data_IF_449556208111
#
_entry.id   IF_449556208111
#
_cell.length_a   1.000
_cell.length_b   1.000
_cell.length_c   1.000
_cell.angle_alpha   90.00
_cell.angle_beta   90.00
_cell.angle_gamma   90.00
#
_symmetry.space_group_name_H-M   'P 1'
#
loop_
_entity.id
_entity.type
_entity.pdbx_description
1 polymer ?
#
# COMPACT_ATOMS: atom_id res chain seq x y z
N UNK A 1 -26.82 21.24 34.29
CA UNK A 1 -25.71 22.18 34.70
C UNK A 1 -24.21 22.15 33.90
N UNK A 2 -24.08 22.40 32.43
CA UNK A 2 -22.18 21.81 31.68
C UNK A 2 -21.76 22.01 33.04
N UNK A 3 -20.73 21.33 33.01
CA UNK A 3 -19.56 21.31 33.93
C UNK A 3 -18.08 21.71 33.52
N UNK A 4 -17.80 22.93 33.91
CA UNK A 4 -17.59 24.37 33.28
C UNK A 4 -15.53 23.66 33.92
N UNK A 5 -14.66 23.60 32.82
CA UNK A 5 -13.31 23.25 33.70
C UNK A 5 -12.38 24.18 34.23
N UNK A 6 -12.93 25.32 34.95
CA UNK A 6 -12.79 26.67 35.61
C UNK A 6 -11.52 27.04 35.22
N UNK A 7 -11.65 26.95 33.89
CA UNK A 7 -10.45 28.02 33.14
C UNK A 7 -10.83 29.48 33.55
N UNK A 8 -9.75 30.40 33.39
CA UNK A 8 -10.04 31.44 34.25
C UNK A 8 -8.92 32.26 32.76
N UNK A 9 -9.74 33.66 32.53
CA UNK A 9 -8.62 34.40 31.68
C UNK A 9 -7.04 34.56 32.48
N UNK A 10 -6.32 34.33 31.01
CA UNK A 10 -4.76 34.34 31.16
C UNK A 10 -4.54 33.30 31.73
N UNK A 11 -5.28 31.79 31.52
CA UNK A 11 -4.66 30.61 31.65
C UNK A 11 -4.05 30.12 30.62
N UNK A 12 -3.31 29.07 30.64
CA UNK A 12 -2.65 28.18 29.55
C UNK A 12 -3.13 27.13 29.03
N UNK A 13 -3.56 26.51 28.15
CA UNK A 13 -4.05 24.68 28.10
C UNK A 13 -2.69 24.49 26.89
N UNK A 14 -2.90 23.72 27.55
CA UNK A 14 -1.49 22.56 26.66
C UNK A 14 -2.33 21.50 25.73
N UNK A 15 -2.29 21.35 24.94
CA UNK A 15 -2.94 19.93 23.97
C UNK A 15 -1.73 19.21 23.40
N UNK A 16 -1.79 18.29 24.16
CA UNK A 16 -0.69 17.34 23.55
C UNK A 16 -1.32 16.01 23.01
N UNK A 17 -0.35 15.67 21.63
CA UNK A 17 -1.16 14.40 20.33
C UNK A 17 0.04 14.05 20.12
N UNK A 18 -0.62 12.79 19.89
CA UNK A 18 0.73 11.45 18.92
C UNK A 18 1.05 12.21 17.53
N UNK A 19 -0.11 12.91 16.76
CA UNK A 19 -0.32 13.58 15.63
C UNK A 19 -0.80 14.13 15.20
N UNK A 20 -0.93 15.37 15.48
CA UNK A 20 -2.12 16.35 14.88
C UNK A 20 -2.07 17.47 14.58
N UNK A 21 -1.32 18.56 13.85
CA UNK A 21 -1.31 19.74 13.54
C UNK A 21 -1.99 20.32 12.55
N UNK A 22 -3.72 20.05 12.56
CA UNK A 22 -4.70 20.44 11.70
C UNK A 22 -5.41 21.79 11.78
N UNK A 23 -5.96 22.24 11.08
CA UNK A 23 -6.99 22.97 10.83
C UNK A 23 -7.79 23.41 12.22
N UNK A 24 -8.55 22.47 12.83
CA UNK A 24 -9.32 22.56 14.17
C UNK A 24 -8.90 23.02 15.02
N UNK A 25 -7.41 23.00 15.36
CA UNK A 25 -6.24 23.75 16.45
C UNK A 25 -6.06 25.27 16.21
N UNK A 26 -6.15 25.48 14.78
CA UNK A 26 -6.08 27.04 14.57
C UNK A 26 -7.28 27.99 15.26
N UNK A 27 -8.57 26.77 14.90
CA UNK A 27 -9.79 27.38 15.31
C UNK A 27 -9.88 27.49 16.81
N UNK A 28 -9.41 26.09 17.27
CA UNK A 28 -9.56 26.25 18.71
C UNK A 28 -9.00 27.55 19.78
N UNK A 29 -7.57 27.40 19.19
CA UNK A 29 -6.41 28.38 19.53
C UNK A 29 -7.00 29.94 19.35
N UNK A 30 -7.58 30.23 18.59
CA UNK A 30 -8.06 31.53 18.39
C UNK A 30 -9.45 32.13 18.56
N UNK A 31 -10.54 30.78 19.12
CA UNK A 31 -11.82 30.89 19.94
C UNK A 31 -11.48 30.99 21.42
N UNK A 32 -10.22 30.80 22.01
CA UNK A 32 -10.33 30.24 23.53
C UNK A 32 -9.42 31.93 23.88
N UNK A 33 -8.76 32.20 23.13
CA UNK A 33 -7.97 33.60 22.68
C UNK A 33 -8.54 34.80 22.75
N UNK A 34 -9.93 34.77 21.79
CA UNK A 34 -10.65 35.85 21.66
C UNK A 34 -11.45 36.04 22.45
N UNK A 35 -12.56 34.99 22.77
CA UNK A 35 -13.27 34.87 23.54
C UNK A 35 -13.39 34.58 25.34
N UNK A 36 -12.24 33.61 25.80
CA UNK A 36 -12.13 32.99 26.70
C UNK A 36 -10.61 34.02 27.40
N UNK A 37 -10.07 34.84 26.43
CA UNK A 37 -8.45 35.57 26.81
C UNK A 37 -7.43 33.92 27.08
N UNK A 38 -8.08 32.65 26.89
CA UNK A 38 -6.66 31.65 27.25
C UNK A 38 -6.09 31.56 26.29
N UNK A 39 -5.00 31.21 26.58
CA UNK A 39 -3.79 30.94 25.81
C UNK A 39 -4.18 29.33 25.42
N UNK A 40 -3.22 28.99 24.08
CA UNK A 40 -3.74 27.85 23.49
C UNK A 40 -1.92 26.96 23.28
N UNK A 41 -1.39 26.23 23.93
CA UNK A 41 0.20 25.58 23.50
C UNK A 41 0.10 24.54 22.86
N UNK A 42 0.38 24.00 21.79
CA UNK A 42 -0.14 22.28 21.05
C UNK A 42 1.90 21.83 21.50
N UNK A 43 1.94 20.78 21.58
CA UNK A 43 2.89 19.86 21.81
C UNK A 43 2.27 18.50 21.00
N UNK A 44 3.46 18.05 20.15
CA UNK A 44 3.15 16.91 19.21
C UNK A 44 4.35 15.67 19.56
N UNK A 45 4.25 14.65 19.14
CA UNK A 45 5.39 13.67 18.69
C UNK A 45 5.67 14.00 17.51
N UNK A 46 4.74 14.06 16.29
CA UNK A 46 5.04 14.24 14.84
C UNK A 46 3.77 15.51 14.40
N UNK A 47 4.83 16.14 13.86
CA UNK A 47 4.03 17.07 12.96
C UNK A 47 4.34 17.24 11.10
N UNK A 48 3.28 17.25 10.57
CA UNK A 48 3.56 17.91 9.13
C UNK A 48 4.67 19.11 8.78
N UNK A 49 5.62 18.89 7.88
CA UNK A 49 6.95 19.62 7.65
C UNK A 49 6.22 20.49 6.59
N UNK A 50 5.10 21.61 7.20
CA UNK A 50 4.41 22.61 6.72
C UNK A 50 5.29 24.24 7.02
N UNK A 51 5.08 24.68 5.80
CA UNK A 51 5.74 26.32 6.19
C UNK A 51 4.95 27.03 7.11
N UNK A 52 3.96 26.51 7.57
CA UNK A 52 3.17 27.90 8.61
C UNK A 52 2.74 26.81 10.06
N UNK A 53 3.78 26.66 10.65
CA UNK A 53 3.58 26.11 12.28
C UNK A 53 3.48 27.46 13.28
N UNK A 54 2.14 27.67 13.63
CA UNK A 54 2.04 28.16 14.79
C UNK A 54 3.20 28.48 16.01
N UNK A 55 3.83 30.23 16.05
CA UNK A 55 4.76 30.05 17.30
C UNK A 55 4.60 29.40 18.69
N UNK A 56 3.64 28.84 18.98
CA UNK A 56 2.91 28.26 19.98
C UNK A 56 2.85 26.91 20.23
N UNK A 57 2.98 26.18 18.50
CA UNK A 57 3.18 24.77 18.92
C UNK A 57 4.64 23.89 18.29
N UNK A 58 4.80 23.34 19.04
CA UNK A 58 5.99 22.49 18.50
C UNK A 58 5.37 20.76 18.71
N UNK A 59 6.88 19.96 17.95
CA UNK A 59 6.45 18.57 17.57
C UNK A 59 8.02 18.13 18.02
N UNK A 60 7.93 16.47 18.50
CA UNK A 60 9.03 16.13 18.49
C UNK A 60 9.96 16.17 17.64
N UNK A 61 9.23 15.40 16.38
CA UNK A 61 10.21 15.44 14.99
C UNK A 61 9.04 16.36 13.67
N UNK A 62 9.14 16.54 12.70
CA UNK A 62 8.78 17.05 11.46
C UNK A 62 8.71 16.22 10.19
N UNK A 63 7.95 15.43 9.77
CA UNK A 63 7.91 14.44 8.31
C UNK A 63 6.84 15.19 8.02
N UNK A 64 6.72 15.04 6.79
CA UNK A 64 5.49 14.95 5.61
C UNK A 64 4.86 13.38 5.06
N UNK A 65 5.57 12.75 5.28
CA UNK A 65 5.37 11.01 4.65
C UNK A 65 5.21 9.54 5.76
N UNK A 66 5.16 10.38 7.17
CA UNK A 66 5.19 9.56 8.35
C UNK A 66 3.68 9.02 8.53
N UNK A 67 3.71 7.28 8.51
CA UNK A 67 3.13 6.19 9.11
C UNK A 67 2.97 6.20 10.58
N UNK A 68 2.02 6.84 11.26
CA UNK A 68 2.39 6.51 12.91
C UNK A 68 0.57 5.92 13.48
N UNK A 69 0.33 4.75 12.62
CA UNK A 69 -1.08 4.77 12.89
C UNK A 69 -0.99 3.11 13.79
N UNK A 70 0.38 2.31 13.61
CA UNK A 70 0.83 1.87 14.98
C UNK A 70 1.11 2.25 15.87
N UNK A 71 2.20 3.40 16.14
CA UNK A 71 2.59 4.12 17.14
C UNK A 71 1.28 4.75 17.82
N UNK A 72 0.49 5.29 17.19
CA UNK A 72 -1.29 5.81 18.36
C UNK A 72 -1.47 5.06 18.61
N UNK A 73 -1.73 3.87 17.60
CA UNK A 73 -2.73 2.13 18.73
C UNK A 73 -1.99 1.66 19.63
N UNK A 74 -0.94 2.25 19.72
CA UNK A 74 -0.27 1.62 20.66
C UNK A 74 -0.40 2.47 21.89
N UNK A 75 -0.49 3.88 21.97
CA UNK A 75 -1.28 5.05 22.75
C UNK A 75 -2.67 5.10 23.22
N UNK A 76 -3.26 3.97 22.41
CA UNK A 76 -4.31 3.92 22.69
C UNK A 76 -4.88 3.52 24.27
N UNK A 77 -6.02 3.63 24.70
CA UNK A 77 -6.29 3.53 25.99
C UNK A 77 -7.42 2.57 25.69
N UNK A 78 -8.03 1.09 27.14
CA UNK A 78 -9.05 0.88 26.72
C UNK A 78 -10.60 1.51 26.68
N UNK A 79 -11.18 2.27 26.29
CA UNK A 79 -12.48 3.19 26.34
C UNK A 79 -12.59 3.42 24.99
N UNK A 80 -14.42 3.68 25.39
CA UNK A 80 -14.75 3.53 24.15
C UNK A 80 -14.76 4.90 23.66
N UNK A 81 -14.96 5.91 21.92
CA UNK A 81 -15.03 6.98 21.67
C UNK A 81 -15.78 7.70 22.47
N UNK A 82 -15.88 9.05 22.68
CA UNK A 82 -16.71 10.34 22.75
C UNK A 82 -17.52 10.45 21.67
N UNK A 83 -19.38 9.84 21.85
CA UNK A 83 -19.94 9.73 20.93
C UNK A 83 -21.20 11.39 21.22
N UNK A 84 -21.03 11.61 22.08
CA UNK A 84 -21.86 13.01 22.89
C UNK A 84 -21.79 13.37 24.40
N UNK A 85 -22.26 14.32 24.47
CA UNK A 85 -21.96 14.67 26.22
C UNK A 85 -23.64 15.05 26.68
N UNK A 86 -23.72 14.46 28.17
CA UNK A 86 -24.89 14.42 28.33
C UNK A 86 -25.05 16.07 28.94
N UNK A 87 -26.58 16.34 29.66
CA UNK A 87 -26.83 17.47 29.92
C UNK A 87 -25.94 18.18 31.08
N UNK A 88 -24.83 17.41 32.09
CA UNK A 88 -24.11 18.43 32.61
C UNK A 88 -23.10 18.14 32.00
N UNK A 89 -22.84 17.98 30.82
CA UNK A 89 -21.41 17.97 29.70
C UNK A 89 -20.50 16.95 30.48
N UNK A 90 -20.96 15.44 30.65
CA UNK A 90 -19.96 14.25 30.82
C UNK A 90 -20.27 13.69 29.65
N UNK A 91 -18.59 13.16 29.37
CA UNK A 91 -19.11 12.76 27.66
C UNK A 91 -19.54 11.18 28.43
N UNK A 92 -20.29 11.23 27.11
CA UNK A 92 -21.13 9.67 26.61
C UNK A 92 -19.98 8.97 25.59
N UNK A 93 -19.39 7.70 25.67
CA UNK A 93 -18.89 7.06 25.56
C UNK A 93 -19.44 5.75 24.43
N UNK A 94 -18.91 5.59 23.41
CA UNK A 94 -19.66 4.26 22.71
C UNK A 94 -19.35 3.59 23.04
N UNK A 95 -19.56 1.98 22.20
CA UNK A 95 -19.21 0.85 22.60
C UNK A 95 -17.35 1.00 21.88
N UNK A 96 -16.39 0.28 22.56
CA UNK A 96 -15.30 -0.25 22.60
C UNK A 96 -15.63 -1.31 21.29
N UNK A 97 -14.54 -0.62 20.72
CA UNK A 97 -14.96 -2.04 18.95
C UNK A 97 -13.35 -2.30 19.44
N UNK A 98 -12.30 -2.21 19.83
CA UNK A 98 -10.99 -2.84 19.41
C UNK A 98 -10.91 -4.08 20.71
N UNK A 99 -10.49 -5.39 19.94
CA UNK A 99 -10.36 -6.74 20.78
C UNK A 99 -9.77 -6.05 22.21
N UNK A 100 -10.50 -7.26 22.86
CA UNK A 100 -9.77 -7.28 24.32
C UNK A 100 -7.86 -7.58 24.26
N UNK A 101 -7.65 -8.85 23.62
CA UNK A 101 -6.33 -9.24 23.29
C UNK A 101 -5.32 -7.91 22.72
N UNK A 102 -5.90 -7.34 21.72
CA UNK A 102 -5.27 -5.84 21.40
C UNK A 102 -4.44 -4.86 22.51
N UNK A 103 -6.05 -4.75 23.10
CA UNK A 103 -5.23 -4.30 24.65
C UNK A 103 -4.58 -4.62 25.15
N UNK A 104 -4.54 -6.41 25.49
CA UNK A 104 -3.62 -6.96 26.53
C UNK A 104 -2.27 -6.64 25.79
N UNK A 105 -1.72 -6.59 24.70
CA UNK A 105 -0.95 -6.52 23.63
C UNK A 105 -0.72 -5.03 23.70
N UNK A 106 -1.77 -4.02 23.54
CA UNK A 106 -1.27 -2.26 23.74
C UNK A 106 -0.50 -2.34 25.70
N UNK A 107 -1.24 -2.73 26.03
CA UNK A 107 -0.80 -2.54 28.14
C UNK A 107 0.54 -3.28 28.03
N UNK A 108 1.02 -4.33 27.55
CA UNK A 108 2.33 -4.59 27.47
C UNK A 108 3.26 -3.85 26.91
N UNK A 109 3.55 -2.80 25.54
CA UNK A 109 3.98 -2.06 25.11
C UNK A 109 4.30 -0.62 25.90
N UNK A 110 3.15 -0.26 27.05
CA UNK A 110 2.82 0.78 27.47
C UNK A 110 3.77 0.37 28.87
N UNK A 111 3.42 -0.84 29.76
CA UNK A 111 4.25 -0.78 30.33
C UNK A 111 6.08 -1.01 30.31
N UNK A 112 6.02 -1.55 29.11
CA UNK A 112 7.68 -1.71 28.84
C UNK A 112 8.31 -0.07 28.65
N UNK A 113 7.53 0.98 28.21
CA UNK A 113 7.67 2.14 28.26
C UNK A 113 8.02 2.87 29.21
N UNK A 114 6.64 2.73 30.35
CA UNK A 114 7.34 2.98 31.33
C UNK A 114 8.70 2.16 31.78
N UNK A 115 8.70 1.07 32.35
CA UNK A 115 9.97 0.24 32.64
C UNK A 115 11.57 1.36 31.78
N UNK A 116 11.41 1.45 30.65
CA UNK A 116 12.32 2.06 30.23
C UNK A 116 12.40 3.43 30.57
N UNK A 117 11.19 4.12 30.72
CA UNK A 117 11.58 5.61 31.22
C UNK A 117 12.78 5.36 32.67
N UNK A 118 11.96 5.01 33.68
CA UNK A 118 12.59 4.57 34.99
C UNK A 118 14.02 4.11 35.33
N UNK A 119 13.84 2.98 34.13
CA UNK A 119 15.48 2.64 34.15
C UNK A 119 16.50 3.86 33.53
N UNK A 120 15.77 4.41 32.91
CA UNK A 120 16.78 5.65 32.19
C UNK A 120 16.65 6.48 32.86
N UNK A 121 15.62 7.13 33.90
CA UNK A 121 16.38 7.74 34.86
C UNK A 121 16.90 7.42 36.01
N UNK A 122 17.02 6.42 36.47
CA UNK A 122 17.97 5.57 37.31
C UNK A 122 19.18 5.24 36.93
N UNK A 123 19.45 5.43 35.69
CA UNK A 123 20.88 5.23 34.89
C UNK A 123 21.37 6.53 34.34
N UNK A 124 20.67 7.39 34.76
CA UNK A 124 21.14 9.18 34.40
C UNK A 124 21.44 9.94 35.72
N UNK A 125 20.65 9.37 36.53
CA UNK A 125 21.15 10.05 38.05
C UNK A 125 22.14 9.47 38.63
N UNK A 126 22.55 8.03 38.31
CA UNK A 126 23.50 7.35 39.02
C UNK A 126 24.73 7.86 38.26
N UNK A 127 24.83 7.65 37.08
CA UNK A 127 26.08 8.45 36.87
C UNK A 127 26.32 9.72 36.41
N UNK A 128 25.65 10.32 36.57
CA UNK A 128 25.54 12.02 37.09
C UNK A 128 25.96 13.09 35.77
N UNK A 129 25.26 12.03 34.34
CA UNK A 129 25.36 12.73 32.87
C UNK A 129 23.76 13.29 32.63
N UNK A 130 23.94 14.37 31.77
CA UNK A 130 22.70 14.75 30.75
C UNK A 130 23.43 14.48 29.66
N UNK A 131 21.99 13.83 29.09
CA UNK A 131 22.28 14.61 27.07
C UNK A 131 21.65 16.00 26.97
N UNK A 132 22.46 16.33 25.89
CA UNK A 132 21.71 17.34 25.36
C UNK A 132 20.46 16.47 24.62
N UNK A 133 19.10 17.79 24.58
CA UNK A 133 17.85 17.22 23.94
C UNK A 133 17.85 17.11 22.70
N UNK A 134 18.88 17.25 21.62
CA UNK A 134 18.62 17.83 20.22
C UNK A 134 19.22 16.08 20.27
N UNK A 135 20.25 15.11 21.03
CA UNK A 135 20.90 13.94 21.05
C UNK A 135 19.87 12.76 21.28
N UNK A 136 18.39 13.20 22.17
CA UNK A 136 17.57 12.62 22.38
C UNK A 136 16.72 12.23 21.29
N UNK A 137 15.77 13.45 21.08
CA UNK A 137 15.51 13.99 20.22
C UNK A 137 15.71 13.12 18.68
N UNK A 138 16.76 13.19 18.70
CA UNK A 138 17.49 12.20 16.95
C UNK A 138 17.03 10.45 17.22
N UNK A 139 17.69 10.56 18.59
CA UNK A 139 17.71 8.98 18.74
C UNK A 139 16.28 8.69 19.31
N UNK A 140 14.95 9.07 19.36
CA UNK A 140 13.64 9.13 19.51
C UNK A 140 13.19 8.82 17.72
N UNK A 141 13.63 9.98 17.03
CA UNK A 141 13.56 9.82 15.62
C UNK A 141 13.96 8.38 14.82
N UNK A 142 14.85 8.51 15.04
CA UNK A 142 15.78 7.68 14.48
C UNK A 142 15.28 6.20 14.83
N UNK A 143 14.67 6.13 15.87
CA UNK A 143 14.13 4.41 16.79
C UNK A 143 12.78 4.30 15.96
N UNK A 144 11.74 5.20 16.18
CA UNK A 144 10.60 5.64 15.82
C UNK A 144 10.48 5.38 14.55
N UNK A 145 11.39 5.93 13.06
CA UNK A 145 11.20 5.72 12.23
C UNK A 145 12.04 4.18 11.42
N UNK A 146 12.93 3.40 12.23
CA UNK A 146 12.52 2.13 11.78
C UNK A 146 11.57 1.47 12.40
N UNK A 147 10.96 1.91 13.41
CA UNK A 147 9.57 1.11 13.67
C UNK A 147 8.51 1.24 12.96
N UNK A 148 8.44 2.59 12.27
CA UNK A 148 7.11 2.64 11.33
C UNK A 148 7.57 2.56 9.81
N UNK A 149 9.30 2.00 9.29
CA UNK A 149 9.18 1.80 7.92
C UNK A 149 10.49 0.42 7.85
N UNK A 150 10.87 -0.53 8.91
CA UNK A 150 12.18 -1.10 9.18
C UNK A 150 11.55 -1.97 10.03
N UNK A 151 9.96 -2.40 10.29
CA UNK A 151 9.57 -3.46 11.24
C UNK A 151 11.01 -4.73 11.16
N UNK A 152 11.21 -5.35 12.25
CA UNK A 152 12.03 -6.37 12.25
C UNK A 152 10.94 -7.57 12.32
N UNK A 153 10.97 -8.74 11.48
CA UNK A 153 10.12 -9.86 12.14
C UNK A 153 9.30 -10.25 13.38
N UNK A 154 10.13 -9.93 14.65
CA UNK A 154 9.26 -10.48 15.68
C UNK A 154 8.08 -8.90 15.85
N UNK A 155 8.28 -8.01 15.32
CA UNK A 155 7.45 -6.70 15.59
C UNK A 155 6.42 -6.85 14.60
N UNK A 156 6.54 -7.85 13.55
CA UNK A 156 5.71 -7.96 12.00
C UNK A 156 4.84 -9.19 13.07
N UNK A 157 5.38 -9.84 14.04
CA UNK A 157 4.53 -11.17 14.12
C UNK A 157 3.64 -10.63 15.41
N UNK A 158 4.63 -9.76 16.38
CA UNK A 158 3.63 -8.74 17.51
C UNK A 158 2.74 -8.42 17.17
N UNK A 159 2.31 -7.83 16.40
CA UNK A 159 1.51 -6.55 15.55
C UNK A 159 0.57 -7.24 14.33
N UNK A 160 0.85 -8.14 13.86
CA UNK A 160 0.02 -9.11 12.78
C UNK A 160 -1.52 -8.76 12.55
N UNK A 161 -2.09 -8.78 14.18
CA UNK A 161 -3.32 -8.69 14.09
C UNK A 161 -4.08 -7.33 14.69
N UNK A 162 -2.99 -6.68 14.85
CA UNK A 162 -3.40 -5.20 15.23
C UNK A 162 -4.59 -4.67 14.13
N UNK A 163 -5.58 -3.96 14.94
CA UNK A 163 -6.65 -3.18 13.60
C UNK A 163 -6.32 -1.69 14.28
N UNK A 164 -7.15 -1.04 13.33
CA UNK A 164 -6.71 0.51 13.15
C UNK A 164 -8.71 1.15 13.28
N UNK A 165 -8.73 1.87 14.30
CA UNK A 165 -9.97 2.44 14.70
C UNK A 165 -10.49 3.72 13.75
N UNK A 166 -11.15 3.56 12.27
CA UNK A 166 -11.29 4.29 11.98
C UNK A 166 -12.81 5.29 12.08
N UNK A 167 -13.31 6.31 13.09
CA UNK A 167 -13.90 7.04 13.64
C UNK A 167 -14.68 7.57 12.94
N UNK A 168 -14.33 7.99 11.43
CA UNK A 168 -15.25 8.24 10.04
C UNK A 168 -15.31 7.67 9.03
N UNK A 169 -14.99 6.47 9.03
CA UNK A 169 -14.87 5.36 8.19
C UNK A 169 -15.83 4.40 7.88
N UNK A 170 -16.71 4.16 6.83
CA UNK A 170 -17.57 3.51 6.51
C UNK A 170 -17.59 1.65 6.93
N UNK A 171 -16.17 0.96 7.20
CA UNK A 171 -15.65 0.64 8.13
C UNK A 171 -14.91 0.54 9.41
N UNK A 172 -15.96 0.73 10.47
CA UNK A 172 -15.22 1.15 11.50
C UNK A 172 -13.49 0.30 11.85
N UNK A 173 -13.36 -1.04 11.40
CA UNK A 173 -12.16 -1.41 11.25
C UNK A 173 -11.30 -1.89 10.58
N UNK A 174 -10.09 -1.43 10.48
CA UNK A 174 -9.31 -1.77 9.21
C UNK A 174 -7.78 -2.89 9.68
N UNK A 175 -7.47 -3.58 9.65
CA UNK A 175 -5.93 -4.15 9.76
C UNK A 175 -5.13 -3.79 9.42
N UNK A 176 -4.32 -2.95 9.92
CA UNK A 176 -3.38 -1.97 9.72
C UNK A 176 -2.39 -2.72 8.65
N UNK A 177 -1.97 -4.02 8.60
CA UNK A 177 -0.93 -4.44 7.18
C UNK A 177 -1.48 -6.14 7.28
N UNK A 178 -1.63 -6.22 5.77
CA UNK A 178 -1.70 -7.62 5.51
C UNK A 178 -0.79 -8.06 4.81
N UNK A 179 0.53 -9.39 5.60
CA UNK A 179 1.75 -9.34 4.69
C UNK A 179 1.25 -10.77 3.89
N UNK A 180 0.30 -11.38 3.29
CA UNK A 180 -0.15 -12.39 2.52
C UNK A 180 -0.30 -11.46 1.67
N UNK A 181 -1.55 -10.85 1.76
CA UNK A 181 -1.85 -10.06 0.81
C UNK A 181 -0.84 -9.14 -0.36
N UNK A 182 0.38 -8.56 0.46
CA UNK A 182 0.99 -8.03 0.24
C UNK A 182 2.21 -9.13 -1.51
N UNK A 183 2.18 -10.23 -1.07
CA UNK A 183 2.77 -11.24 -1.51
C UNK A 183 2.08 -11.57 -3.01
N UNK A 184 0.88 -11.71 -3.12
CA UNK A 184 0.17 -11.82 -3.82
C UNK A 184 0.24 -10.99 -4.89
N UNK A 185 -0.45 -9.55 -4.24
CA UNK A 185 -0.33 -8.28 -5.04
C UNK A 185 0.85 -7.79 -5.97
N UNK A 186 2.27 -7.65 -5.54
CA UNK A 186 3.71 -7.74 -6.24
C UNK A 186 3.67 -9.07 -7.03
N UNK A 187 2.85 -9.94 -7.51
CA UNK A 187 2.76 -10.92 -8.34
C UNK A 187 1.63 -10.71 -9.44
N UNK A 188 0.72 -9.89 -9.26
CA UNK A 188 -0.39 -9.23 -9.91
C UNK A 188 -0.08 -7.72 -10.27
N UNK A 189 0.68 -6.87 -9.73
CA UNK A 189 0.32 -5.62 -10.10
C UNK A 189 1.91 -5.46 -10.33
N UNK A 190 2.62 -4.50 -11.29
CA UNK A 190 3.92 -3.85 -11.87
C UNK A 190 4.70 -2.88 -10.66
N UNK A 191 3.99 -2.20 -9.61
CA UNK A 191 4.46 -1.50 -8.48
C UNK A 191 3.67 -1.99 -7.41
N UNK A 192 4.80 -1.86 -6.21
CA UNK A 192 4.58 -1.75 -4.90
C UNK A 192 4.37 -0.50 -4.52
N UNK A 193 4.09 0.37 -5.20
CA UNK A 193 3.98 1.99 -4.43
C UNK A 193 2.99 2.11 -3.62
N UNK A 194 1.82 1.14 -3.95
CA UNK A 194 0.47 0.98 -2.91
C UNK A 194 0.72 0.35 -1.65
N UNK A 195 1.87 -0.48 -1.02
CA UNK A 195 1.78 -1.32 -0.59
C UNK A 195 2.56 -0.61 0.86
N UNK A 196 1.74 -0.82 2.06
CA UNK A 196 2.28 -0.19 3.38
C UNK A 196 3.92 -0.47 3.74
N UNK A 197 4.24 0.02 4.79
CA UNK A 197 6.01 -0.24 4.72
C UNK A 197 6.08 -1.39 5.59
N UNK A 198 4.99 -1.77 6.07
CA UNK A 198 4.56 -3.39 6.90
C UNK A 198 4.59 -4.36 5.95
N UNK A 199 4.23 -4.47 4.67
CA UNK A 199 3.94 -4.97 3.42
C UNK A 199 5.58 -5.09 2.56
N UNK A 200 5.91 -3.94 2.33
CA UNK A 200 7.13 -3.79 1.47
C UNK A 200 8.58 -4.58 2.09
N UNK A 201 8.36 -4.07 3.80
CA UNK A 201 9.14 -5.06 4.51
C UNK A 201 9.52 -6.46 4.52
N UNK A 202 7.97 -7.35 3.74
CA UNK A 202 8.13 -8.39 3.63
C UNK A 202 8.58 -9.39 2.82
N UNK A 203 8.14 -7.87 1.87
CA UNK A 203 9.05 -8.46 0.37
C UNK A 203 10.64 -8.31 -0.31
N UNK A 204 11.44 -7.57 1.14
CA UNK A 204 12.72 -7.01 0.40
C UNK A 204 13.06 -5.60 1.04
N UNK A 205 14.30 -5.73 1.65
CA UNK A 205 14.38 -4.00 2.03
C UNK A 205 14.78 -3.07 0.72
N UNK A 206 15.20 -4.25 -0.22
CA UNK A 206 15.00 -2.80 -1.51
C UNK A 206 13.30 -2.49 -1.87
N UNK A 207 12.94 -3.46 -1.77
CA UNK A 207 11.45 -2.52 -1.76
C UNK A 207 10.91 -1.78 -0.66
N UNK A 208 11.78 -1.98 0.35
CA UNK A 208 11.20 -0.69 1.81
C UNK A 208 11.77 0.23 1.42
N UNK A 209 13.30 0.33 0.60
CA UNK A 209 13.54 1.33 0.61
C UNK A 209 12.91 2.04 -0.90
N UNK A 210 13.07 1.72 -2.21
CA UNK A 210 12.34 2.33 -3.33
C UNK A 210 10.88 2.69 -2.75
N UNK A 211 10.10 2.31 -2.64
CA UNK A 211 9.12 2.98 -0.84
C UNK A 211 9.21 3.87 -0.99
N UNK A 212 10.19 4.42 0.05
CA UNK A 212 10.71 4.91 0.98
C UNK A 212 10.98 6.15 -0.18
N UNK A 213 11.62 6.26 -1.05
CA UNK A 213 12.42 7.20 -1.75
C UNK A 213 11.32 7.76 -2.51
N UNK A 214 10.66 6.82 -3.77
CA UNK A 214 9.78 7.43 -3.77
C UNK A 214 8.50 8.42 -3.56
N UNK A 215 8.17 8.30 -2.17
CA UNK A 215 7.26 8.61 -0.94
C UNK A 215 8.30 10.07 -1.13
N UNK A 216 9.50 9.70 -0.84
CA UNK A 216 9.99 10.69 0.03
C UNK A 216 10.34 12.02 -0.51
N UNK A 217 11.13 11.48 -1.78
CA UNK A 217 11.23 12.72 -2.95
C UNK A 217 10.08 12.81 -4.08
N UNK A 218 8.57 12.19 -4.02
CA UNK A 218 8.09 12.68 -4.27
C UNK A 218 7.80 12.29 -6.18
N UNK A 219 8.50 11.16 -6.38
CA UNK A 219 9.45 10.62 -7.43
C UNK A 219 7.89 10.48 -8.52
N UNK A 220 7.75 10.95 -9.48
CA UNK A 220 6.49 10.63 -10.22
C UNK A 220 6.73 9.62 -11.08
N UNK A 221 6.82 8.58 -10.38
CA UNK A 221 6.86 7.10 -11.46
C UNK A 221 5.89 6.54 -11.44
N UNK A 222 5.28 6.21 -12.17
CA UNK A 222 4.09 5.65 -13.00
C UNK A 222 4.65 3.81 -12.86
N UNK A 223 3.83 3.13 -13.02
CA UNK A 223 3.74 1.56 -12.95
C UNK A 223 4.98 0.88 -14.02
N UNK A 224 5.36 1.59 -15.09
CA UNK A 224 5.69 1.15 -16.25
C UNK A 224 7.18 1.90 -15.75
N UNK A 225 7.03 2.80 -15.02
CA UNK A 225 8.75 3.59 -14.56
C UNK A 225 9.32 2.30 -13.85
N UNK A 226 8.32 1.13 -12.97
CA UNK A 226 9.33 0.16 -12.23
C UNK A 226 9.90 -0.57 -12.50
N UNK A 227 10.25 -0.96 -14.08
CA UNK A 227 11.27 -2.16 -14.41
C UNK A 227 11.52 -1.84 -16.13
N UNK A 228 12.39 -2.02 -16.21
CA UNK A 228 12.68 -1.67 -17.87
C UNK A 228 12.87 -3.27 -18.52
N UNK A 229 12.96 -4.52 -17.95
CA UNK A 229 12.88 -5.78 -17.78
C UNK A 229 11.28 -6.21 -18.78
N UNK A 230 11.23 -7.01 -19.58
CA UNK A 230 9.61 -7.45 -20.42
C UNK A 230 10.35 -8.36 -20.74
N UNK A 231 9.26 -9.47 -20.88
CA UNK A 231 9.22 -10.92 -21.89
C UNK A 231 8.42 -10.68 -23.11
N UNK A 232 8.96 -11.04 -23.88
CA UNK A 232 8.13 -11.28 -25.56
C UNK A 232 6.78 -12.72 -25.17
N UNK A 233 5.96 -11.95 -25.70
CA UNK A 233 4.61 -13.03 -25.78
C UNK A 233 3.81 -12.84 -27.31
N UNK A 234 4.42 -13.95 -28.06
CA UNK A 234 3.88 -13.80 -29.34
C UNK A 234 2.23 -14.17 -29.56
N UNK A 235 1.29 -13.45 -29.62
CA UNK A 235 -0.46 -14.02 -29.70
C UNK A 235 -0.39 -13.90 -31.44
N UNK A 236 -1.44 -14.99 -31.30
CA UNK A 236 -2.67 -14.96 -32.44
C UNK A 236 -4.03 -14.54 -32.34
N UNK A 237 -4.53 -13.97 -32.79
CA UNK A 237 -5.95 -13.25 -32.91
C UNK A 237 -6.73 -13.72 -33.81
N UNK A 238 -7.93 -14.74 -33.87
CA UNK A 238 -8.34 -15.22 -35.26
C UNK A 238 -9.68 -15.81 -34.81
N UNK A 239 -10.65 -15.53 -35.68
CA UNK A 239 -11.69 -16.32 -35.86
C UNK A 239 -11.21 -17.55 -36.83
N UNK A 240 -11.97 -18.78 -37.34
CA UNK A 240 -12.22 -19.29 -38.02
C UNK A 240 -11.49 -19.30 -39.56
N UNK A 241 -11.56 -18.03 -39.94
CA UNK A 241 -10.79 -17.75 -41.33
C UNK A 241 -9.62 -16.96 -41.62
N UNK A 242 -9.57 -15.43 -40.64
CA UNK A 242 -8.66 -14.88 -40.54
C UNK A 242 -7.69 -14.88 -38.80
N UNK A 243 -6.30 -14.81 -39.21
CA UNK A 243 -5.70 -14.79 -37.67
C UNK A 243 -4.43 -13.79 -38.09
N UNK A 244 -4.60 -13.05 -36.75
CA UNK A 244 -3.25 -11.65 -37.00
C UNK A 244 -2.68 -12.07 -35.88
N UNK A 245 -1.36 -12.01 -36.07
CA UNK A 245 -0.40 -12.30 -35.49
C UNK A 245 0.20 -10.94 -35.03
N UNK A 246 0.25 -10.93 -33.34
CA UNK A 246 1.13 -9.50 -32.87
C UNK A 246 2.05 -10.47 -31.43
N UNK A 247 3.23 -9.45 -31.44
CA UNK A 247 3.93 -9.42 -30.79
C UNK A 247 4.34 -8.49 -29.77
N UNK A 248 3.16 -9.24 -28.26
CA UNK A 248 3.72 -8.32 -26.99
C UNK A 248 4.52 -8.35 -25.90
N UNK A 249 4.80 -6.94 -25.06
CA UNK A 249 5.70 -6.98 -23.91
C UNK A 249 4.87 -7.24 -22.84
N UNK A 250 5.31 -8.01 -21.92
CA UNK A 250 4.89 -8.56 -20.94
C UNK A 250 5.79 -7.69 -19.64
N UNK A 251 5.52 -6.70 -18.61
CA UNK A 251 5.97 -6.61 -17.76
C UNK A 251 5.99 -7.24 -16.95
N UNK A 252 7.33 -7.19 -16.20
CA UNK A 252 8.41 -7.87 -15.11
C UNK A 252 7.46 -7.24 -13.74
N UNK A 253 7.32 -8.23 -12.75
CA UNK A 253 6.40 -8.18 -11.68
C UNK A 253 7.41 -8.88 -10.69
N UNK A 254 7.06 -9.12 -9.38
CA UNK A 254 8.17 -9.45 -8.02
C UNK A 254 8.26 -11.12 -8.82
N UNK A 255 9.44 -11.30 -8.02
CA UNK A 255 9.47 -13.39 -8.18
C UNK A 255 9.82 -13.78 -9.38
N UNK A 256 10.32 -12.73 -10.32
CA UNK A 256 10.44 -13.15 -12.08
C UNK A 256 9.20 -13.99 -12.46
N UNK A 257 7.93 -13.04 -12.17
CA UNK A 257 6.50 -13.11 -12.77
C UNK A 257 6.56 -12.02 -13.50
N UNK A 258 5.69 -12.17 -14.16
CA UNK A 258 5.44 -11.11 -15.67
C UNK A 258 3.89 -10.96 -16.01
N UNK A 259 3.44 -9.94 -16.08
CA UNK A 259 2.04 -9.53 -16.30
C UNK A 259 2.10 -9.00 -18.14
N UNK A 260 0.98 -9.37 -18.46
CA UNK A 260 0.62 -8.89 -19.94
C UNK A 260 -0.75 -8.61 -20.45
N UNK A 261 -1.10 -7.75 -20.73
CA UNK A 261 -2.36 -7.52 -21.05
C UNK A 261 -2.72 -8.45 -22.58
N UNK A 262 -3.76 -9.08 -22.82
CA UNK A 262 -3.97 -9.84 -23.75
C UNK A 262 -5.03 -9.10 -24.42
N UNK A 263 -4.75 -9.33 -26.19
CA UNK A 263 -6.06 -8.31 -26.73
C UNK A 263 -7.47 -9.21 -26.34
N UNK A 264 -7.97 -7.94 -26.41
CA UNK A 264 -9.79 -8.81 -26.23
C UNK A 264 -10.75 -8.26 -27.41
N UNK A 265 -11.19 -9.65 -28.31
CA UNK A 265 -12.42 -9.49 -28.69
C UNK A 265 -13.59 -10.32 -28.98
N UNK A 266 -14.02 -10.00 -28.99
CA UNK A 266 -15.46 -11.20 -28.28
C UNK A 266 -15.81 -11.89 -29.74
N UNK A 267 -16.05 -13.65 -29.58
CA UNK A 267 -16.35 -14.32 -30.16
C UNK A 267 -15.01 -14.67 -31.29
N UNK A 268 -13.95 -14.19 -30.26
CA UNK A 268 -12.31 -14.79 -31.56
C UNK A 268 -11.51 -15.65 -30.75
N UNK A 269 -10.60 -16.13 -30.98
CA UNK A 269 -9.88 -16.93 -30.03
C UNK A 269 -8.47 -16.29 -29.77
N UNK A 270 -7.89 -16.26 -28.61
CA UNK A 270 -6.49 -15.77 -28.69
C UNK A 270 -5.52 -17.12 -28.27
N UNK A 271 -4.79 -17.08 -29.20
CA UNK A 271 -3.49 -18.25 -28.95
C UNK A 271 -2.28 -17.77 -28.78
N UNK A 272 -1.51 -17.96 -27.82
CA UNK A 272 -0.38 -17.77 -27.14
C UNK A 272 0.64 -18.65 -27.26
N UNK A 273 1.36 -18.23 -28.42
CA UNK A 273 2.83 -18.73 -28.90
C UNK A 273 3.72 -19.12 -27.71
N UNK A 274 3.52 -20.19 -26.83
CA UNK A 274 4.47 -20.00 -25.90
C UNK A 274 5.84 -20.57 -26.23
N UNK A 275 5.74 -22.17 -26.68
CA UNK A 275 6.88 -22.62 -27.12
C UNK A 275 7.99 -21.52 -28.35
N UNK A 276 7.48 -20.70 -28.60
CA UNK A 276 8.88 -19.79 -29.37
C UNK A 276 9.82 -19.30 -28.50
N UNK A 277 9.16 -19.07 -27.47
CA UNK A 277 10.25 -18.73 -26.40
C UNK A 277 10.53 -19.40 -25.05
N UNK A 278 9.50 -20.04 -24.58
CA UNK A 278 9.72 -20.96 -23.14
C UNK A 278 9.57 -22.29 -23.69
N UNK A 279 10.69 -23.13 -22.32
CA UNK A 279 10.56 -24.67 -22.34
C UNK A 279 9.46 -24.77 -21.27
N UNK A 280 9.90 -24.21 -20.28
CA UNK A 280 8.88 -24.28 -19.09
C UNK A 280 8.42 -23.30 -18.90
N UNK A 281 7.12 -22.80 -18.19
CA UNK A 281 6.85 -21.54 -17.34
C UNK A 281 5.37 -21.88 -16.06
N UNK A 282 5.49 -21.11 -15.56
CA UNK A 282 4.07 -21.17 -14.97
C UNK A 282 3.19 -20.38 -15.08
N UNK A 283 2.16 -20.50 -15.13
CA UNK A 283 0.71 -19.56 -15.42
C UNK A 283 -0.01 -19.10 -14.05
N UNK A 284 0.39 -18.16 -13.26
CA UNK A 284 -0.51 -18.02 -11.96
C UNK A 284 -2.11 -18.34 -12.49
N UNK A 285 -2.27 -17.13 -13.33
CA UNK A 285 -3.44 -16.52 -13.57
C UNK A 285 -3.87 -15.71 -14.79
N UNK A 286 -4.83 -16.54 -15.09
CA UNK A 286 -5.64 -15.72 -16.54
C UNK A 286 -6.71 -15.37 -16.65
N UNK A 287 -7.16 -13.75 -16.20
CA UNK A 287 -8.05 -12.80 -15.84
C UNK A 287 -8.58 -12.47 -16.79
N UNK A 288 -10.44 -12.49 -17.30
CA UNK A 288 -10.96 -11.49 -18.48
C UNK A 288 -11.47 -10.07 -16.58
N UNK A 289 -10.90 -8.90 -16.81
CA UNK A 289 -10.92 -7.58 -16.12
C UNK A 289 -12.09 -6.51 -16.60
N UNK A 290 -12.98 -6.30 -16.24
CA UNK A 290 -13.42 -4.97 -16.86
C UNK A 290 -12.68 -3.60 -16.58
N UNK A 291 -13.45 -2.23 -17.44
CA UNK A 291 -12.78 -1.54 -17.11
C UNK A 291 -12.03 -0.87 -16.37
N UNK A 292 -13.10 -1.23 -14.89
CA UNK A 292 -12.92 -0.37 -13.94
C UNK A 292 -12.01 -1.78 -13.15
N UNK A 293 -11.35 -2.55 -13.98
CA UNK A 293 -10.24 -3.58 -13.24
C UNK A 293 -10.62 -4.65 -12.39
N UNK A 294 -12.00 -4.67 -12.45
CA UNK A 294 -12.90 -5.85 -11.48
C UNK A 294 -13.10 -7.26 -12.30
N UNK A 295 -13.01 -8.07 -11.56
CA UNK A 295 -12.50 -9.55 -11.94
C UNK A 295 -13.95 -9.95 -12.41
N UNK A 296 -14.15 -10.16 -14.44
CA UNK A 296 -15.26 -10.63 -14.90
C UNK A 296 -15.35 -12.06 -14.72
N UNK A 297 -14.27 -12.89 -14.76
CA UNK A 297 -13.87 -14.23 -15.38
C UNK A 297 -12.65 -15.09 -14.74
N UNK A 298 -12.36 -15.55 -14.71
CA UNK A 298 -11.17 -16.72 -14.97
C UNK A 298 -11.14 -17.72 -15.48
N UNK A 299 -9.64 -17.63 -16.37
CA UNK A 299 -10.10 -18.15 -17.39
C UNK A 299 -8.76 -19.69 -17.86
N UNK A 300 -7.98 -19.37 -16.49
CA UNK A 300 -6.89 -20.59 -16.62
C UNK A 300 -6.92 -21.77 -16.92
N UNK A 301 -8.77 -22.32 -16.13
CA UNK A 301 -8.82 -23.38 -16.24
C UNK A 301 -9.29 -24.24 -17.59
N UNK A 302 -9.60 -23.25 -18.69
CA UNK A 302 -10.35 -23.43 -20.00
C UNK A 302 -9.52 -23.61 -21.07
N UNK A 303 -7.93 -23.28 -20.87
CA UNK A 303 -7.08 -23.10 -22.27
C UNK A 303 -7.01 -24.45 -22.52
N UNK A 304 -7.51 -24.22 -24.14
CA UNK A 304 -6.56 -25.35 -24.94
C UNK A 304 -5.40 -25.48 -25.10
N UNK A 305 -4.68 -26.90 -24.96
CA UNK A 305 -3.14 -26.90 -24.96
C UNK A 305 -2.41 -27.89 -26.17
N UNK A 306 -1.90 -27.16 -27.48
CA UNK A 306 -1.65 -28.26 -28.49
C UNK A 306 0.35 -27.74 -28.24
N UNK A 307 0.70 -29.53 -27.97
CA UNK A 307 2.01 -29.61 -27.17
C UNK A 307 2.31 -28.80 -26.36
N UNK A 308 2.02 -29.12 -25.27
CA UNK A 308 2.12 -28.46 -23.92
C UNK A 308 1.78 -29.54 -22.98
N UNK A 309 2.68 -30.26 -22.42
CA UNK A 309 2.34 -31.15 -20.60
C UNK A 309 2.18 -29.95 -19.86
N UNK A 310 1.28 -30.45 -18.66
CA UNK A 310 0.86 -29.46 -17.66
C UNK A 310 0.72 -30.40 -16.50
N UNK A 311 1.40 -30.11 -15.57
CA UNK A 311 1.33 -30.46 -14.30
C UNK A 311 1.12 -29.11 -13.09
N UNK A 312 -0.13 -29.23 -12.54
CA UNK A 312 -0.81 -28.10 -11.60
C UNK A 312 -0.48 -26.76 -12.75
N UNK A 313 0.69 -25.90 -11.86
CA UNK A 313 0.39 -24.41 -12.45
C UNK A 313 1.41 -24.64 -13.71
N UNK A 314 2.25 -25.86 -13.74
CA UNK A 314 3.81 -25.80 -14.36
C UNK A 314 3.08 -26.16 -15.81
N UNK A 315 3.60 -25.58 -17.13
CA UNK A 315 3.22 -25.85 -18.66
C UNK A 315 4.43 -26.20 -18.48
N UNK A 316 5.15 -27.19 -19.38
CA UNK A 316 6.04 -27.54 -20.60
C UNK A 316 5.80 -27.62 -21.74
N UNK A 317 6.79 -26.79 -22.75
CA UNK A 317 6.18 -26.77 -24.14
C UNK A 317 7.17 -27.70 -24.46
N UNK A 318 6.40 -28.78 -25.52
CA UNK A 318 7.07 -30.03 -25.94
C UNK A 318 8.30 -29.27 -27.05
N UNK A 319 7.72 -28.59 -28.08
CA UNK A 319 7.93 -27.76 -29.17
C UNK A 319 8.91 -26.12 -29.23
N UNK A 320 8.68 -25.91 -30.27
CA UNK A 320 8.42 -24.32 -30.72
C UNK A 320 7.17 -23.90 -31.84
N UNK A 321 6.67 -24.63 -31.62
CA UNK A 321 4.52 -24.74 -31.92
C UNK A 321 3.98 -25.18 -30.70
N UNK A 322 4.48 -24.77 -29.59
CA UNK A 322 3.63 -25.11 -28.62
C UNK A 322 2.74 -24.10 -27.97
N UNK A 323 1.86 -24.33 -27.73
CA UNK A 323 0.52 -22.81 -28.19
C UNK A 323 -0.56 -23.52 -26.85
N UNK A 324 -0.78 -22.06 -26.30
CA UNK A 324 -1.96 -22.40 -25.13
C UNK A 324 -3.14 -21.80 -26.36
N UNK A 325 -4.51 -22.00 -26.08
CA UNK A 325 -5.26 -20.64 -26.39
C UNK A 325 -6.66 -20.53 -25.33
N UNK A 326 -6.77 -19.52 -25.50
CA UNK A 326 -8.51 -19.01 -24.92
C UNK A 326 -8.92 -19.57 -25.89
N UNK A 327 -10.43 -20.12 -25.45
CA UNK A 327 -11.38 -20.43 -26.94
C UNK A 327 -12.74 -19.11 -26.88
N UNK A 328 -13.02 -18.67 -27.90
CA UNK A 328 -13.77 -18.49 -27.76
C UNK A 328 -15.42 -18.30 -27.14
N UNK A 329 -15.67 -19.17 -26.73
CA UNK A 329 -16.59 -19.48 -25.80
C UNK A 329 -15.98 -19.12 -23.78
N UNK A 330 -14.76 -18.40 -23.53
CA UNK A 330 -14.61 -18.00 -23.19
C UNK A 330 -14.65 -16.37 -22.58
N UNK A 331 -14.80 -16.22 -24.12
CA UNK A 331 -14.65 -14.36 -24.51
C UNK A 331 -16.33 -13.79 -25.10
N UNK A 332 -17.02 -14.28 -24.57
CA UNK A 332 -18.54 -14.04 -24.64
C UNK A 332 -18.64 -12.17 -24.28
N UNK A 333 -19.90 -11.63 -25.01
CA UNK A 333 -20.10 -10.27 -25.07
C UNK A 333 -20.64 -9.63 -23.61
N UNK A 334 -19.48 -9.49 -22.92
CA UNK A 334 -19.48 -8.40 -21.77
C UNK A 334 -20.15 -7.01 -22.48
N UNK A 335 -21.16 -6.68 -21.77
CA UNK A 335 -21.96 -5.13 -22.24
C UNK A 335 -21.08 -3.60 -21.66
N UNK A 336 -19.66 -4.40 -21.05
CA UNK A 336 -18.44 -3.22 -20.71
C UNK A 336 -17.24 -3.63 -21.27
N UNK A 337 -16.46 -2.56 -21.90
CA UNK A 337 -15.16 -2.96 -22.31
C UNK A 337 -14.40 -3.61 -21.49
N UNK A 338 -14.12 -5.23 -21.59
CA UNK A 338 -13.13 -5.78 -21.15
C UNK A 338 -11.67 -6.45 -21.64
N UNK A 339 -10.70 -6.81 -21.23
CA UNK A 339 -9.67 -7.22 -21.77
C UNK A 339 -8.82 -8.32 -20.77
N UNK A 340 -8.06 -8.85 -21.35
CA UNK A 340 -7.85 -10.57 -20.78
C UNK A 340 -6.32 -10.04 -20.32
N UNK A 341 -5.81 -10.29 -18.79
CA UNK A 341 -4.59 -9.95 -18.16
C UNK A 341 -3.95 -11.21 -17.77
N UNK A 342 -2.68 -11.75 -18.23
CA UNK A 342 -2.11 -13.03 -17.80
C UNK A 342 -0.86 -12.65 -16.91
N UNK A 343 -0.66 -13.38 -16.10
CA UNK A 343 0.13 -13.25 -14.72
C UNK A 343 1.03 -15.08 -15.41
N UNK A 344 2.21 -14.73 -15.80
CA UNK A 344 3.41 -15.71 -15.65
C UNK A 344 4.72 -15.92 -15.41
N UNK A 345 5.11 -16.66 -15.14
CA UNK A 345 6.68 -16.82 -14.86
C UNK A 345 7.35 -17.98 -15.37
N UNK A 346 8.56 -17.10 -16.61
CA UNK A 346 8.84 -17.91 -17.23
C UNK A 346 10.36 -19.07 -16.28
N UNK A 347 10.25 -20.31 -16.43
CA UNK A 347 11.04 -21.00 -15.54
C UNK A 347 12.45 -21.40 -16.53
N UNK A 348 12.17 -21.42 -17.48
CA UNK A 348 12.75 -21.73 -18.82
C UNK A 348 13.26 -21.24 -19.46
N UNK A 349 13.51 -20.65 -21.05
CA UNK A 349 13.66 -19.84 -21.74
C UNK A 349 14.33 -20.80 -23.05
N UNK A 350 13.73 -20.50 -24.47
CA UNK A 350 14.59 -20.96 -25.31
C UNK A 350 16.06 -19.77 -25.77
N UNK A 351 17.38 -20.83 -25.54
CA UNK A 351 18.13 -20.16 -26.35
C UNK A 351 18.23 -19.16 -27.71
N UNK A 352 17.45 -19.24 -28.40
CA UNK A 352 17.75 -17.72 -29.66
C UNK A 352 16.24 -17.40 -29.37
N UNK A 353 15.84 -16.49 -28.51
CA UNK A 353 15.48 -15.34 -28.03
C UNK A 353 16.76 -14.38 -28.48
N UNK A 354 16.51 -13.52 -29.24
CA UNK A 354 17.45 -12.33 -29.04
C UNK A 354 17.65 -11.34 -27.77
N UNK A 355 18.52 -11.23 -27.99
CA UNK A 355 19.18 -10.66 -26.13
C UNK A 355 19.17 -9.03 -26.46
N UNK A 356 17.84 -8.60 -26.01
CA UNK A 356 18.09 -7.04 -25.94
C UNK A 356 18.83 -6.32 -26.21
N UNK A 357 18.76 -4.95 -27.41
CA UNK A 357 19.19 -3.54 -27.70
C UNK A 357 18.67 -2.65 -28.74
N UNK A 358 17.53 -2.48 -28.34
CA UNK A 358 17.41 -0.84 -28.59
C UNK A 358 16.04 -0.22 -28.52
N UNK A 359 16.08 0.81 -27.25
CA UNK A 359 15.23 2.01 -27.49
C UNK A 359 14.88 2.79 -28.54
N UNK A 360 13.84 3.35 -28.60
CA UNK A 360 12.66 3.50 -28.95
C UNK A 360 11.50 2.57 -30.41
N UNK A 361 10.81 3.30 -29.59
CA UNK A 361 9.24 2.76 -29.93
C UNK A 361 9.47 3.47 -31.50
N UNK A 362 9.29 2.59 -32.54
CA UNK A 362 8.80 2.98 -34.11
C UNK A 362 7.43 2.34 -33.96
N UNK A 363 6.59 2.60 -33.49
CA UNK A 363 5.06 2.38 -33.86
C UNK A 363 4.80 3.49 -35.61
N UNK A 364 4.73 2.80 -36.58
CA UNK A 364 3.97 3.77 -37.28
C UNK A 364 2.35 3.69 -36.87
N UNK A 365 2.16 4.96 -36.88
CA UNK A 365 0.85 4.66 -36.19
C UNK A 365 0.53 4.57 -37.91
N UNK A 366 -0.66 3.52 -38.45
CA UNK A 366 -1.60 3.09 -39.03
C UNK A 366 -2.76 2.88 -38.16
N UNK A 367 -3.55 4.19 -38.05
CA UNK A 367 -5.09 4.04 -37.72
C UNK A 367 -5.32 2.77 -36.51
N UNK A 368 -5.14 2.41 -35.43
CA UNK A 368 -6.09 1.44 -34.52
C UNK A 368 -5.76 2.94 -33.80
N UNK A 369 -7.05 3.01 -32.81
CA UNK A 369 -7.39 3.45 -31.76
C UNK A 369 -7.14 2.60 -30.80
N UNK A 370 -5.81 2.04 -30.35
CA UNK A 370 -5.28 1.36 -29.01
C UNK A 370 -6.13 2.67 -27.81
N UNK A 371 -7.27 2.29 -26.81
CA UNK A 371 -7.90 3.32 -26.34
C UNK A 371 -6.38 2.83 -24.98
N UNK A 372 -5.80 3.59 -24.84
CA UNK A 372 -5.55 3.43 -23.65
C UNK A 372 -6.25 3.05 -22.37
N UNK A 373 -6.42 1.83 -21.73
CA UNK A 373 -7.09 1.55 -21.03
C UNK A 373 -7.17 2.88 -19.68
N UNK A 374 -8.80 2.58 -19.19
CA UNK A 374 -8.75 3.60 -17.99
C UNK A 374 -8.09 3.74 -17.52
N UNK A 375 -7.10 5.16 -17.33
CA UNK A 375 -6.64 5.81 -16.07
C UNK A 375 -7.76 5.37 -14.67
N UNK A 376 -7.34 4.71 -14.08
CA UNK A 376 -8.05 4.31 -12.57
C UNK A 376 -8.36 5.62 -12.37
N UNK A 377 -9.34 6.21 -12.27
CA UNK A 377 -9.17 8.16 -11.31
C UNK A 377 -9.69 7.42 -9.92
N UNK A 378 -8.70 6.72 -9.28
CA UNK A 378 -9.18 6.58 -8.39
C UNK A 378 -8.65 8.11 -7.75
N UNK A 379 -9.74 8.96 -7.65
CA UNK A 379 -9.32 9.61 -6.28
C UNK A 379 -9.13 9.36 -5.35
N UNK A 380 -7.79 9.52 -4.95
CA UNK A 380 -7.29 8.97 -3.29
C UNK A 380 -7.97 10.61 -2.90
N UNK A 381 -9.39 10.35 -2.25
CA UNK A 381 -9.20 11.09 -0.73
C UNK A 381 -8.32 10.75 0.01
N UNK A 382 -7.16 10.91 0.19
CA UNK A 382 -5.93 11.63 0.94
C UNK A 382 -7.05 12.90 1.25
N UNK A 383 -7.83 12.91 1.95
CA UNK A 383 -8.74 13.92 2.87
C UNK A 383 -7.38 14.19 3.71
N UNK A 384 -6.72 14.54 3.38
CA UNK A 384 -5.68 15.43 4.55
C UNK A 384 -6.83 16.29 5.06
N UNK A 385 -7.26 16.16 6.51
CA UNK A 385 -7.64 17.19 7.10
C UNK A 385 -7.27 17.28 8.76
#
# INVERSE_FOLDING_TARGET
MSKQLGLEEGDTVVLADTGYHGNTHQYLARTFKDEMKVDIMSRYVVASDEPYHAANSKALFTSSWWNYDLFEQCCAIKEGAVVDYDVDGEAILGEIILSDKQYEKVAKVQAECVRFIDDARTFFTKAGVTHEYSNLQAAAHAALFRHAHMPIEAELEFFKDFEYDDLMGPHRKKTIFHLESAWKDVRCLPSPYRLGAYETRSLGLDFTFSGLVQRGLKLDLNHEDMNVRFSPLKVAIGDTYESKVALLRANHLHDGYFSIVLPYVSGTSVKMLLGEHYEWLQIDDIRVLNKDGSVCKNVSGSLDLEEIDQEGDIYRCLSQASAATIRPVELEQFTTPCYCHMIFRPLVSRASAPTLRRGASQIKEENYCLHQGPRPVAVSLSRHR
#
